data_IF_175266359202
#
_entry.id   IF_175266359202
#
_cell.length_a   1.000
_cell.length_b   1.000
_cell.length_c   1.000
_cell.angle_alpha   90.00
_cell.angle_beta   90.00
_cell.angle_gamma   90.00
#
_symmetry.space_group_name_H-M   'P 1'
#
loop_
_entity.id
_entity.type
_entity.pdbx_description
1 polymer ?
#
# COMPACT_ATOMS: atom_id res chain seq x y z
N UNK A 1 -1.19 10.16 7.90
CA UNK A 1 0.47 9.55 8.55
C UNK A 1 1.32 10.40 7.50
N UNK A 2 2.73 11.03 8.05
CA UNK A 2 3.86 11.39 7.32
C UNK A 2 4.37 10.62 6.67
N UNK A 3 4.96 10.70 5.06
CA UNK A 3 5.86 9.43 4.23
C UNK A 3 6.65 10.63 3.54
N UNK A 4 8.13 9.76 3.62
CA UNK A 4 8.74 10.29 2.24
C UNK A 4 9.10 9.20 1.53
N UNK A 5 8.56 9.71 0.17
CA UNK A 5 9.48 8.86 -1.10
C UNK A 5 9.95 9.97 -2.07
N UNK A 6 11.41 9.57 -1.89
CA UNK A 6 12.60 9.62 -2.86
C UNK A 6 12.85 11.58 -2.38
N UNK A 7 12.81 11.69 -1.12
CA UNK A 7 13.00 13.27 -0.51
C UNK A 7 11.30 14.21 -0.65
N UNK A 8 10.69 13.52 -1.13
CA UNK A 8 9.28 14.22 -1.11
C UNK A 8 8.32 14.15 0.00
N UNK A 9 8.59 14.75 1.24
CA UNK A 9 7.65 14.56 1.83
C UNK A 9 5.96 14.74 1.66
N UNK A 10 5.09 13.85 2.13
CA UNK A 10 3.79 13.86 1.96
C UNK A 10 3.08 13.35 2.71
N UNK A 11 1.70 13.86 2.70
CA UNK A 11 0.16 13.56 4.04
C UNK A 11 -0.06 12.65 3.55
N UNK A 12 -0.60 11.26 3.85
CA UNK A 12 -1.63 10.23 3.44
C UNK A 12 -2.50 10.54 4.56
N UNK A 13 -3.91 10.69 4.12
CA UNK A 13 -4.66 11.65 5.13
C UNK A 13 -5.48 9.45 5.36
N UNK A 14 -5.52 9.31 6.73
CA UNK A 14 -5.93 8.13 7.53
C UNK A 14 -7.01 8.59 8.46
N UNK A 15 -7.73 7.35 8.55
CA UNK A 15 -8.71 7.45 9.26
C UNK A 15 -8.57 7.05 11.06
N UNK A 16 -7.25 6.52 10.72
CA UNK A 16 -6.53 6.25 12.50
C UNK A 16 -5.07 5.25 11.82
N UNK A 17 -4.70 5.44 13.07
CA UNK A 17 -3.17 4.18 13.07
C UNK A 17 -4.02 3.08 13.88
N UNK A 18 -3.83 1.76 13.53
CA UNK A 18 -4.37 0.46 14.03
C UNK A 18 -3.13 -0.15 15.58
N UNK A 19 -1.85 -0.37 14.41
CA UNK A 19 -1.18 -1.15 15.90
C UNK A 19 0.05 -1.28 14.54
N UNK A 20 1.42 -1.82 15.23
CA UNK A 20 2.83 -1.74 14.53
C UNK A 20 2.70 -3.20 14.77
N UNK A 21 2.91 -3.91 13.25
CA UNK A 21 3.37 -5.49 13.38
C UNK A 21 4.43 -5.74 12.71
N UNK A 22 5.05 -6.70 13.45
CA UNK A 22 6.20 -7.61 13.22
C UNK A 22 6.13 -8.49 12.18
N UNK A 23 6.63 -8.14 10.95
CA UNK A 23 6.56 -9.41 9.93
C UNK A 23 7.67 -10.00 9.02
N UNK A 24 7.84 -10.95 8.96
CA UNK A 24 8.71 -11.78 7.72
C UNK A 24 7.95 -11.51 6.03
N UNK A 25 8.99 -11.92 5.65
CA UNK A 25 8.68 -12.03 3.88
C UNK A 25 7.72 -13.14 3.51
N UNK A 26 7.91 -14.34 4.43
CA UNK A 26 6.50 -15.45 4.23
C UNK A 26 5.14 -15.15 4.62
N UNK A 27 5.25 -14.21 5.54
CA UNK A 27 3.87 -13.57 5.85
C UNK A 27 3.18 -12.88 4.59
N UNK A 28 3.99 -12.34 3.71
CA UNK A 28 3.13 -11.89 2.46
C UNK A 28 3.04 -12.54 1.35
N UNK A 29 1.75 -12.75 1.00
CA UNK A 29 1.46 -13.23 -0.01
C UNK A 29 0.95 -12.61 -1.05
N UNK A 30 1.23 -13.12 -2.14
CA UNK A 30 0.63 -12.23 -3.76
C UNK A 30 -0.84 -11.89 -3.78
N UNK A 31 -0.90 -10.71 -4.48
CA UNK A 31 -2.41 -10.19 -4.88
C UNK A 31 -3.21 -11.16 -5.43
N UNK A 32 -4.34 -11.97 -5.14
CA UNK A 32 -5.01 -12.62 -5.67
C UNK A 32 -5.44 -12.15 -7.35
N UNK A 33 -5.19 -12.87 -8.41
CA UNK A 33 -5.03 -12.19 -9.42
C UNK A 33 -6.79 -11.98 -9.86
N UNK A 34 -7.12 -10.81 -9.98
CA UNK A 34 -8.46 -9.85 -10.56
C UNK A 34 -7.85 -9.67 -12.06
N UNK A 35 -9.37 -10.23 -12.53
CA UNK A 35 -8.83 -9.72 -14.20
C UNK A 35 -9.08 -7.79 -14.37
N UNK A 36 -9.06 -7.41 -13.73
CA UNK A 36 -9.60 -6.28 -14.20
C UNK A 36 -7.43 -5.15 -14.33
N UNK A 37 -8.08 -4.79 -15.54
CA UNK A 37 -6.61 -4.13 -15.91
C UNK A 37 -5.51 -3.58 -15.81
N UNK A 38 -4.73 -3.45 -17.07
CA UNK A 38 -2.95 -3.44 -16.77
C UNK A 38 -2.57 -2.71 -15.94
N UNK A 39 -3.18 -1.63 -15.09
CA UNK A 39 -2.87 -0.97 -13.99
C UNK A 39 -1.80 -1.80 -12.95
N UNK A 40 -0.84 -0.87 -12.64
CA UNK A 40 0.41 -1.20 -11.46
C UNK A 40 -0.59 -1.19 -10.15
N UNK A 41 -0.64 -2.24 -9.29
CA UNK A 41 -1.52 -2.23 -8.57
C UNK A 41 -1.28 -1.49 -7.32
N UNK A 42 -1.60 -0.77 -6.82
CA UNK A 42 -1.73 0.06 -5.15
C UNK A 42 -1.07 -0.94 -4.32
N UNK A 43 -1.58 -2.36 -4.07
CA UNK A 43 -1.69 -3.37 -3.44
C UNK A 43 -0.31 -4.36 -3.66
N UNK A 44 0.94 -4.66 -3.27
CA UNK A 44 1.87 -5.25 -3.35
C UNK A 44 2.11 -6.74 -2.92
N UNK A 45 1.00 -6.84 -1.95
CA UNK A 45 0.51 -8.08 -1.49
C UNK A 45 -0.01 -7.85 -0.20
N UNK A 46 -0.30 -8.85 0.39
CA UNK A 46 -1.25 -9.02 1.82
C UNK A 46 -0.54 -10.14 2.70
N UNK A 47 -1.28 -9.61 3.77
CA UNK A 47 -0.62 -10.36 5.22
C UNK A 47 -2.14 -10.50 5.59
N UNK A 48 -2.20 -11.91 6.49
CA UNK A 48 -3.18 -12.46 6.91
C UNK A 48 -2.77 -12.87 8.31
N UNK A 49 -3.61 -11.61 9.11
CA UNK A 49 -3.21 -11.64 10.37
C UNK A 49 -4.52 -10.90 11.50
N UNK A 50 -4.23 -12.05 12.29
CA UNK A 50 -5.49 -12.03 13.59
C UNK A 50 -6.81 -11.63 13.05
N UNK A 51 -6.71 -12.81 12.21
CA UNK A 51 -8.69 -13.17 11.11
C UNK A 51 -8.35 -11.60 10.19
N UNK A 52 -7.69 -10.64 10.53
CA UNK A 52 -7.69 -9.25 9.54
C UNK A 52 -6.47 -9.69 8.12
N UNK A 53 -7.07 -8.99 7.14
CA UNK A 53 -6.09 -8.99 5.83
C UNK A 53 -6.04 -7.64 5.87
N UNK A 54 -3.99 -7.46 5.58
CA UNK A 54 -3.77 -6.04 5.57
C UNK A 54 -3.15 -6.16 4.44
N UNK A 55 -3.61 -5.13 3.57
CA UNK A 55 -2.84 -4.64 2.32
C UNK A 55 -1.30 -4.16 2.43
N UNK A 56 -0.63 -4.80 1.65
CA UNK A 56 0.69 -3.98 1.75
C UNK A 56 0.99 -2.68 0.52
N UNK A 57 0.74 -1.43 0.86
CA UNK A 57 1.15 -0.50 -0.07
C UNK A 57 2.15 -0.35 -0.45
N UNK A 58 2.30 0.20 -2.07
CA UNK A 58 3.55 0.39 -2.86
C UNK A 58 3.39 1.84 -3.08
N UNK A 59 4.21 2.53 -2.16
CA UNK A 59 3.71 3.95 -2.01
C UNK A 59 4.26 4.71 -3.67
N UNK A 60 5.22 4.13 -3.86
CA UNK A 60 5.46 5.12 -5.79
C UNK A 60 4.18 5.06 -6.41
N UNK A 61 3.37 4.11 -6.49
CA UNK A 61 2.80 3.89 -7.41
C UNK A 61 1.46 4.69 -6.83
N UNK A 62 1.12 4.98 -5.69
CA UNK A 62 0.45 5.73 -4.72
C UNK A 62 0.98 6.95 -4.86
N UNK A 63 1.76 7.51 -4.83
CA UNK A 63 2.41 8.81 -5.49
C UNK A 63 2.11 8.96 -7.03
N UNK A 64 2.28 8.28 -7.93
CA UNK A 64 2.07 8.42 -9.06
C UNK A 64 0.48 8.69 -9.61
N UNK A 65 -0.63 7.69 -8.96
CA UNK A 65 -1.62 7.87 -9.32
C UNK A 65 -2.17 8.96 -8.64
N UNK A 66 -1.74 9.53 -7.31
CA UNK A 66 -1.95 10.67 -6.93
C UNK A 66 -2.14 12.40 -7.48
N UNK A 67 -0.60 12.24 -8.25
CA UNK A 67 0.12 13.09 -8.77
C UNK A 67 -0.57 13.20 -10.09
N UNK A 68 -0.93 12.69 -10.78
CA UNK A 68 -1.28 11.80 -12.78
C UNK A 68 -2.78 12.93 -12.65
N UNK A 69 -3.40 12.99 -11.54
CA UNK A 69 -4.84 13.82 -11.20
C UNK A 69 -4.83 15.19 -10.82
N UNK A 70 -3.31 15.73 -10.88
CA UNK A 70 -2.92 17.45 -10.44
C UNK A 70 -2.69 18.32 -11.52
N UNK A 71 -2.51 17.63 -13.15
CA UNK A 71 -2.12 18.61 -13.86
C UNK A 71 -3.04 17.97 -15.03
#
# INVERSE_FOLDING_TARGET
MVIDIDGKVSGLLVSKVSDILDITSEMIQDVPVTTADETDPLVSGLIAFDGRLIGLLRLGSVAEQALEKAV
#
